data_IF_592463399031
#
_entry.id   IF_592463399031
#
_cell.length_a   1.000
_cell.length_b   1.000
_cell.length_c   1.000
_cell.angle_alpha   90.00
_cell.angle_beta   90.00
_cell.angle_gamma   90.00
#
_symmetry.space_group_name_H-M   'P 1'
#
loop_
_entity.id
_entity.type
_entity.pdbx_description
1 polymer ?
#
# COMPACT_ATOMS: atom_id res chain seq x y z
N UNK A 1 -19.00 63.20 -7.54
CA UNK A 1 -18.24 62.25 -7.44
C UNK A 1 -19.27 61.03 -7.56
N UNK A 2 -18.94 60.21 -8.25
CA UNK A 2 -19.35 59.04 -8.94
C UNK A 2 -18.55 57.94 -7.30
N UNK A 3 -20.22 57.55 -6.40
CA UNK A 3 -19.46 56.57 -5.49
C UNK A 3 -19.13 55.14 -6.79
N UNK A 4 -18.52 54.78 -6.86
CA UNK A 4 -18.13 53.15 -7.30
C UNK A 4 -18.82 52.46 -6.31
N UNK A 5 -19.53 51.35 -6.68
CA UNK A 5 -19.76 49.96 -5.34
C UNK A 5 -18.82 49.88 -4.86
N UNK A 6 -19.08 49.51 -3.77
CA UNK A 6 -17.57 48.67 -2.99
C UNK A 6 -16.91 47.11 -4.14
N UNK A 7 -16.11 47.15 -4.68
CA UNK A 7 -15.20 45.83 -5.12
C UNK A 7 -16.02 44.62 -4.07
N UNK A 8 -17.00 44.08 -4.31
CA UNK A 8 -17.07 43.24 -3.78
C UNK A 8 -15.82 41.95 -3.91
N UNK A 9 -14.83 42.11 -2.89
CA UNK A 9 -14.03 40.85 -2.76
C UNK A 9 -14.31 39.52 -3.07
N UNK A 10 -14.50 38.98 -4.40
CA UNK A 10 -14.84 37.57 -4.43
C UNK A 10 -14.40 36.72 -3.19
N UNK A 11 -15.45 35.73 -3.08
CA UNK A 11 -15.27 34.94 -1.80
C UNK A 11 -14.58 33.62 -1.83
N UNK A 12 -13.66 32.98 -1.07
CA UNK A 12 -13.40 31.79 -1.07
C UNK A 12 -14.15 30.53 -1.69
N UNK A 13 -13.49 30.27 -2.28
CA UNK A 13 -14.69 28.62 -2.28
C UNK A 13 -13.87 27.26 -1.89
N UNK A 14 -15.01 26.73 -1.10
CA UNK A 14 -14.67 25.56 -0.17
C UNK A 14 -15.08 24.82 -1.16
N UNK A 15 -14.43 24.02 -0.89
CA UNK A 15 -14.42 22.47 -1.94
C UNK A 15 -14.10 20.87 -1.47
N UNK A 16 -14.86 19.62 -1.76
CA UNK A 16 -14.10 18.15 -1.07
C UNK A 16 -13.71 17.34 -1.99
N UNK A 17 -12.31 17.37 -2.21
CA UNK A 17 -11.66 16.24 -3.60
C UNK A 17 -10.37 15.03 -2.34
N UNK A 18 -10.09 14.98 -3.18
CA UNK A 18 -8.80 13.86 -3.04
C UNK A 18 -8.22 14.06 -3.77
N UNK A 19 -6.36 14.36 -3.37
CA UNK A 19 -5.38 14.80 -3.49
C UNK A 19 -4.28 13.34 -4.36
N UNK A 20 -4.73 13.67 -5.86
CA UNK A 20 -3.48 12.48 -6.38
C UNK A 20 -2.36 12.47 -6.32
N UNK A 21 -1.59 13.93 -6.88
CA UNK A 21 -0.19 13.85 -6.06
C UNK A 21 0.35 15.51 -5.99
N UNK A 22 1.46 16.01 -5.54
CA UNK A 22 1.72 17.19 -5.21
C UNK A 22 3.50 17.07 -5.85
N UNK A 23 3.37 17.80 -6.60
CA UNK A 23 4.62 18.14 -7.41
C UNK A 23 5.11 19.74 -6.62
N UNK A 24 6.54 19.30 -5.97
CA UNK A 24 7.00 20.60 -5.19
C UNK A 24 7.88 21.75 -6.18
N UNK A 25 7.70 23.17 -5.76
CA UNK A 25 8.52 23.87 -6.37
C UNK A 25 7.97 24.29 -8.10
N UNK A 26 6.71 23.92 -8.56
CA UNK A 26 6.62 24.50 -9.64
C UNK A 26 6.70 26.05 -9.68
N UNK A 27 6.63 26.29 -11.37
CA UNK A 27 6.64 27.91 -11.77
C UNK A 27 4.72 28.08 -11.16
N UNK A 28 4.58 29.36 -10.98
CA UNK A 28 2.88 29.94 -11.22
C UNK A 28 3.72 31.21 -11.00
N UNK A 29 2.16 32.22 -11.17
CA UNK A 29 1.94 33.35 -11.38
C UNK A 29 1.33 33.88 -10.00
N UNK A 30 1.66 35.25 -9.16
CA UNK A 30 0.89 35.79 -9.08
C UNK A 30 -0.19 36.50 -9.22
N UNK A 31 -1.00 37.45 -8.87
CA UNK A 31 -2.14 38.45 -8.98
C UNK A 31 -1.50 39.54 -9.81
N UNK A 32 -0.22 39.60 -9.35
CA UNK A 32 0.44 40.76 -10.51
C UNK A 32 1.23 40.74 -11.33
N UNK A 33 1.57 39.50 -12.10
CA UNK A 33 1.78 38.37 -13.18
C UNK A 33 3.40 38.60 -13.14
N UNK A 34 3.63 38.10 -11.91
CA UNK A 34 4.78 37.98 -11.56
C UNK A 34 5.27 36.20 -11.19
N UNK A 35 6.10 35.68 -12.06
CA UNK A 35 6.80 34.60 -11.94
C UNK A 35 7.08 33.91 -9.89
N UNK A 36 6.76 33.06 -9.80
CA UNK A 36 6.81 32.94 -7.99
C UNK A 36 7.10 30.79 -8.07
N UNK A 37 7.28 30.73 -7.03
CA UNK A 37 7.11 28.75 -6.62
C UNK A 37 6.22 28.19 -5.90
N UNK A 38 5.77 28.10 -6.55
CA UNK A 38 4.33 27.10 -5.59
C UNK A 38 4.84 25.99 -6.04
N UNK A 39 4.28 24.86 -4.41
CA UNK A 39 3.53 23.49 -4.67
C UNK A 39 2.72 23.51 -5.53
N UNK A 40 2.05 22.31 -6.90
CA UNK A 40 1.09 21.93 -7.44
C UNK A 40 0.59 20.64 -6.58
N UNK A 41 -0.88 21.15 -7.04
CA UNK A 41 -1.49 19.97 -6.27
C UNK A 41 -2.50 19.09 -7.62
N UNK A 42 -2.36 18.04 -7.41
CA UNK A 42 -3.06 17.64 -8.63
C UNK A 42 -4.91 16.71 -8.15
N UNK A 43 -5.81 17.04 -8.59
CA UNK A 43 -6.92 16.11 -8.41
C UNK A 43 -7.39 14.94 -9.49
N UNK A 44 -8.65 14.54 -8.90
CA UNK A 44 -9.36 13.26 -9.86
C UNK A 44 -10.51 14.01 -10.85
N UNK A 45 -10.72 15.17 -9.61
CA UNK A 45 -11.86 15.49 -10.38
C UNK A 45 -11.63 16.83 -10.61
N UNK A 46 -12.41 17.59 -11.43
CA UNK A 46 -12.42 19.37 -12.18
C UNK A 46 -12.63 20.06 -10.54
N UNK A 47 -11.75 20.97 -10.10
CA UNK A 47 -11.41 21.61 -8.87
C UNK A 47 -12.81 22.83 -9.47
N UNK A 48 -13.55 23.57 -8.87
CA UNK A 48 -14.20 24.64 -8.96
C UNK A 48 -13.67 25.62 -10.01
N UNK A 49 -12.67 26.05 -9.99
CA UNK A 49 -11.83 26.79 -11.11
C UNK A 49 -11.64 25.69 -12.30
N UNK A 50 -12.62 25.00 -12.43
CA UNK A 50 -12.39 24.28 -13.84
C UNK A 50 -10.76 23.63 -14.69
N UNK A 51 -10.22 23.46 -13.57
CA UNK A 51 -8.89 22.59 -13.56
C UNK A 51 -8.60 22.02 -12.26
N UNK A 52 -8.06 20.45 -13.32
CA UNK A 52 -7.44 19.17 -12.36
C UNK A 52 -6.24 19.65 -11.07
N UNK A 53 -5.77 21.09 -11.35
CA UNK A 53 -4.32 21.42 -10.72
C UNK A 53 -5.17 22.90 -9.63
N UNK A 54 -4.59 22.82 -8.62
CA UNK A 54 -3.91 24.37 -7.98
C UNK A 54 -3.17 24.43 -7.43
N UNK A 55 -2.37 25.51 -6.90
CA UNK A 55 -0.99 25.63 -6.37
C UNK A 55 -0.87 26.15 -4.83
N UNK A 56 -0.32 26.31 -4.35
CA UNK A 56 0.05 26.41 -2.95
C UNK A 56 1.23 26.90 -2.32
N UNK A 57 1.59 27.57 -1.36
CA UNK A 57 2.67 27.86 -0.64
C UNK A 57 2.80 28.92 0.36
N UNK A 58 3.52 28.92 1.42
CA UNK A 58 3.06 29.07 2.85
C UNK A 58 2.58 30.33 2.68
N UNK A 59 3.01 30.96 2.10
CA UNK A 59 2.16 32.55 2.25
C UNK A 59 0.33 32.69 1.50
N UNK A 60 0.32 31.66 1.09
CA UNK A 60 -1.01 31.67 0.30
C UNK A 60 -2.13 30.90 1.72
N UNK A 61 -1.06 30.36 2.04
CA UNK A 61 -2.17 29.63 3.82
C UNK A 61 -1.59 30.34 4.84
N UNK A 62 -0.63 31.31 4.21
CA UNK A 62 -0.62 32.24 6.01
C UNK A 62 0.13 31.56 7.10
N UNK A 63 1.24 30.90 6.25
CA UNK A 63 1.59 30.02 7.57
C UNK A 63 3.13 30.37 6.65
N UNK A 64 3.96 29.92 8.13
CA UNK A 64 5.44 30.03 7.80
C UNK A 64 5.70 28.73 6.80
N UNK A 65 7.51 28.89 6.22
CA UNK A 65 7.81 28.27 5.34
C UNK A 65 7.73 26.57 6.16
N UNK A 66 7.97 26.65 7.19
CA UNK A 66 8.31 25.53 7.99
C UNK A 66 7.21 24.34 8.68
N UNK A 67 5.89 25.63 9.13
CA UNK A 67 4.59 25.13 8.90
C UNK A 67 4.05 24.56 7.89
N UNK A 68 3.95 25.20 6.92
CA UNK A 68 4.09 24.52 5.94
C UNK A 68 4.44 23.47 5.17
N UNK A 69 6.06 22.94 5.58
CA UNK A 69 6.20 21.95 4.53
C UNK A 69 5.77 21.00 6.08
N UNK A 70 5.56 21.22 7.65
CA UNK A 70 5.50 20.37 8.52
C UNK A 70 3.31 19.82 7.89
N UNK A 71 2.83 20.66 7.61
CA UNK A 71 1.80 20.42 6.97
C UNK A 71 1.85 19.60 6.27
N UNK A 72 2.27 20.28 5.08
CA UNK A 72 2.16 18.96 3.77
C UNK A 72 2.50 17.59 4.16
N UNK A 73 3.66 17.44 5.29
CA UNK A 73 4.45 16.00 5.48
C UNK A 73 3.27 15.33 6.37
N UNK A 74 2.61 15.83 6.92
CA UNK A 74 1.52 15.52 8.16
C UNK A 74 0.12 15.13 7.22
N UNK A 75 -0.19 15.87 5.75
CA UNK A 75 -1.17 15.41 4.89
C UNK A 75 -0.35 14.05 4.21
N UNK A 76 0.59 13.38 4.20
CA UNK A 76 0.98 12.65 3.27
C UNK A 76 0.47 11.43 3.36
N UNK A 77 0.41 10.42 4.62
CA UNK A 77 0.03 9.42 4.52
C UNK A 77 -1.41 9.64 4.19
N UNK A 78 -2.32 10.59 4.45
CA UNK A 78 -4.04 10.18 3.68
C UNK A 78 -4.12 10.57 2.64
N UNK A 79 -3.14 11.06 1.54
CA UNK A 79 -3.11 11.54 0.51
C UNK A 79 -2.90 10.36 -0.38
N UNK A 80 -2.03 9.55 0.07
CA UNK A 80 -1.60 7.98 -0.39
C UNK A 80 -2.48 7.04 -0.12
N UNK A 81 -3.77 7.14 0.93
CA UNK A 81 -4.87 6.36 1.18
C UNK A 81 -5.55 6.48 0.70
N UNK A 82 -5.73 7.87 -0.41
CA UNK A 82 -6.95 8.34 -0.93
C UNK A 82 -8.06 8.77 -0.06
N UNK A 83 -7.34 9.66 0.76
CA UNK A 83 -8.42 9.73 1.60
C UNK A 83 -9.04 11.69 1.19
N UNK A 84 -9.97 12.03 1.44
CA UNK A 84 -10.70 13.11 1.46
C UNK A 84 -10.20 13.97 2.39
N UNK A 85 -10.36 15.22 1.34
CA UNK A 85 -9.44 16.89 2.19
C UNK A 85 -10.87 17.76 2.05
N UNK A 86 -11.15 18.64 2.89
CA UNK A 86 -11.43 19.93 3.14
C UNK A 86 -10.53 21.14 2.46
N UNK A 87 -10.88 21.31 0.87
CA UNK A 87 -10.04 22.59 0.55
C UNK A 87 -10.82 23.96 0.50
N UNK A 88 -9.96 24.82 0.61
CA UNK A 88 -10.58 26.21 0.05
C UNK A 88 -9.41 26.84 -0.80
N UNK A 89 -9.78 27.51 -1.91
CA UNK A 89 -9.29 27.98 -2.91
C UNK A 89 -9.65 29.31 -3.04
N UNK A 90 -8.80 30.22 -3.42
CA UNK A 90 -9.07 31.53 -3.20
C UNK A 90 -9.82 31.86 -4.58
N UNK A 91 -9.85 32.80 -5.43
CA UNK A 91 -10.53 33.20 -6.53
C UNK A 91 -10.17 32.77 -7.45
N UNK A 92 -10.94 31.67 -8.67
CA UNK A 92 -10.19 31.38 -9.93
C UNK A 92 -9.94 32.28 -10.72
N UNK A 93 -10.54 33.34 -10.60
CA UNK A 93 -10.37 34.45 -12.10
C UNK A 93 -9.12 35.50 -11.60
N UNK A 94 -8.75 35.62 -10.55
CA UNK A 94 -7.48 36.70 -9.76
C UNK A 94 -6.42 37.42 -10.88
N UNK A 95 -6.65 36.56 -12.09
CA UNK A 95 -5.51 36.72 -13.00
C UNK A 95 -4.43 36.29 -12.73
N UNK A 96 -4.40 35.76 -11.94
CA UNK A 96 -2.72 34.65 -11.47
C UNK A 96 -3.14 33.14 -11.81
N UNK A 97 -2.39 32.33 -11.46
CA UNK A 97 -2.19 30.87 -10.53
C UNK A 97 -3.52 30.68 -9.48
N UNK A 98 -4.54 30.15 -9.82
CA UNK A 98 -5.14 30.09 -8.16
C UNK A 98 -4.72 29.35 -7.16
N UNK A 99 -4.83 29.63 -5.79
CA UNK A 99 -4.36 29.21 -4.59
C UNK A 99 -4.95 28.66 -4.41
N UNK A 100 -4.58 27.68 -3.34
CA UNK A 100 -5.46 27.05 -1.91
C UNK A 100 -4.55 27.79 -0.57
N UNK A 101 -5.41 28.23 -0.08
CA UNK A 101 -5.49 28.96 1.04
C UNK A 101 -5.94 27.85 2.29
N UNK A 102 -5.95 26.72 2.24
CA UNK A 102 -6.93 26.18 3.21
C UNK A 102 -6.68 24.49 2.86
N UNK A 103 -5.92 23.91 3.77
CA UNK A 103 -6.50 22.04 3.12
C UNK A 103 -6.29 21.68 4.62
N UNK A 104 -7.67 21.01 5.16
CA UNK A 104 -7.67 19.95 5.97
C UNK A 104 -8.58 18.26 5.65
N UNK A 105 -7.94 17.72 6.51
CA UNK A 105 -8.45 15.90 6.13
C UNK A 105 -9.54 16.32 6.42
N UNK A 106 -10.70 15.63 5.67
CA UNK A 106 -12.41 15.42 6.15
C UNK A 106 -12.21 14.86 7.67
N UNK A 107 -13.28 15.08 8.16
CA UNK A 107 -13.63 14.82 9.63
C UNK A 107 -15.43 14.93 9.51
N UNK A 108 -16.31 13.32 9.53
CA UNK A 108 -17.73 13.87 9.32
C UNK A 108 -18.52 15.40 10.24
N UNK A 109 -18.06 15.70 10.82
CA UNK A 109 -18.27 17.58 11.05
C UNK A 109 -17.79 18.77 10.04
N UNK A 110 -17.00 18.15 8.84
CA UNK A 110 -16.33 19.19 8.15
C UNK A 110 -16.66 18.86 6.72
N UNK A 111 -17.24 17.02 6.67
CA UNK A 111 -17.45 17.30 5.13
C UNK A 111 -18.54 16.18 4.84
N UNK A 112 -19.32 15.51 6.06
CA UNK A 112 -20.40 14.97 6.21
C UNK A 112 -19.66 12.91 5.83
N UNK A 113 -20.56 11.83 6.62
CA UNK A 113 -20.13 10.78 7.05
C UNK A 113 -19.50 10.18 5.22
N UNK A 114 -20.37 10.57 4.55
CA UNK A 114 -20.07 9.65 3.08
C UNK A 114 -18.70 9.86 2.57
N UNK A 115 -17.80 10.79 2.84
CA UNK A 115 -16.70 10.88 2.93
C UNK A 115 -15.71 10.61 3.77
N UNK A 116 -16.12 10.15 5.06
CA UNK A 116 -15.80 9.22 6.10
C UNK A 116 -15.88 7.80 5.88
N UNK A 117 -16.17 7.15 5.15
CA UNK A 117 -16.10 5.68 4.33
C UNK A 117 -15.06 4.98 4.48
N UNK A 118 -14.23 4.42 5.45
CA UNK A 118 -13.18 3.76 5.59
C UNK A 118 -13.51 2.47 4.74
N UNK A 119 -12.56 2.08 3.47
CA UNK A 119 -12.27 0.59 3.12
C UNK A 119 -12.28 -0.43 4.35
N UNK A 120 -13.01 -1.13 4.24
CA UNK A 120 -12.52 -2.60 5.28
C UNK A 120 -11.25 -3.29 5.07
N UNK A 121 -10.37 -2.60 4.13
CA UNK A 121 -9.37 -3.17 3.62
C UNK A 121 -8.51 -3.00 4.35
N UNK A 122 -7.31 -3.74 4.82
CA UNK A 122 -5.85 -4.12 4.94
C UNK A 122 -4.97 -4.05 4.00
N UNK A 123 -4.34 -2.86 3.82
CA UNK A 123 -2.92 -2.38 3.03
C UNK A 123 -1.38 -3.26 3.56
N UNK A 124 -1.27 -4.22 2.84
CA UNK A 124 -0.24 -4.91 3.10
C UNK A 124 1.02 -4.11 1.98
N UNK A 125 2.49 -3.80 2.34
CA UNK A 125 3.32 -4.07 1.33
C UNK A 125 4.28 -5.53 1.10
N UNK A 126 5.09 -5.60 0.22
CA UNK A 126 5.40 -7.45 -0.39
C UNK A 126 6.49 -7.59 1.07
N UNK A 127 6.41 -7.20 2.24
CA UNK A 127 6.78 -7.91 3.14
C UNK A 127 5.39 -8.21 4.30
N UNK A 128 4.55 -8.06 3.35
CA UNK A 128 3.31 -8.21 4.24
C UNK A 128 2.91 -7.13 5.57
N UNK A 129 3.71 -5.77 5.84
CA UNK A 129 3.29 -5.04 6.63
C UNK A 129 2.18 -3.92 6.59
N UNK A 130 1.71 -3.43 7.46
CA UNK A 130 0.82 -2.56 7.20
C UNK A 130 1.31 -1.06 6.82
N UNK A 131 0.77 -0.79 5.30
CA UNK A 131 1.35 0.10 4.85
C UNK A 131 -0.27 1.11 4.37
N UNK A 132 -0.01 2.17 3.17
CA UNK A 132 -1.63 2.87 2.65
C UNK A 132 -1.38 2.04 1.07
N UNK A 133 -2.56 2.63 1.21
CA UNK A 133 -3.16 1.97 -0.28
C UNK A 133 -2.44 2.33 -1.65
N UNK A 134 -1.62 3.30 -1.63
CA UNK A 134 -0.71 3.41 -2.93
C UNK A 134 0.82 3.19 -2.49
N UNK A 135 0.87 2.49 -1.52
CA UNK A 135 1.86 1.93 -0.99
C UNK A 135 2.25 0.90 -0.88
N UNK A 136 1.05 -0.08 -1.23
CA UNK A 136 0.42 -1.59 -1.13
C UNK A 136 1.03 -2.56 -2.22
N UNK A 137 1.68 -3.66 -2.36
CA UNK A 137 1.17 -5.00 -3.34
C UNK A 137 0.18 -5.81 -2.90
N UNK A 138 -0.02 -5.88 -1.67
CA UNK A 138 -1.71 -6.42 -1.54
C UNK A 138 -2.59 -5.97 -0.61
N UNK A 139 -3.66 -6.43 -0.80
CA UNK A 139 -4.42 -6.37 0.14
C UNK A 139 -5.33 -7.36 0.80
N UNK A 140 -6.16 -7.42 2.25
CA UNK A 140 -6.35 -8.34 3.17
C UNK A 140 -8.14 -7.49 2.99
N UNK A 141 -9.41 -7.64 2.42
CA UNK A 141 -10.27 -7.54 2.82
C UNK A 141 -11.15 -8.33 4.38
N UNK A 142 -11.48 -7.43 5.01
CA UNK A 142 -11.65 -7.28 6.56
C UNK A 142 -13.41 -6.74 6.81
N UNK A 143 -13.98 -8.16 7.20
CA UNK A 143 -13.67 -8.97 8.20
C UNK A 143 -13.56 -10.04 7.53
N UNK A 144 -12.47 -10.66 8.43
CA UNK A 144 -12.04 -12.29 7.77
C UNK A 144 -13.13 -13.11 8.11
N UNK A 145 -13.33 -13.55 7.39
CA UNK A 145 -14.12 -15.01 7.27
C UNK A 145 -13.51 -16.19 8.13
N UNK A 146 -14.63 -16.54 9.43
CA UNK A 146 -14.18 -17.58 10.20
C UNK A 146 -14.39 -18.93 10.30
N UNK A 147 -13.39 -19.77 10.43
CA UNK A 147 -13.76 -21.34 10.19
C UNK A 147 -13.97 -21.90 11.41
N UNK A 148 -15.29 -22.24 11.26
CA UNK A 148 -16.02 -23.13 12.79
C UNK A 148 -15.14 -24.10 13.28
N UNK A 149 -15.32 -25.07 12.52
CA UNK A 149 -13.83 -26.50 12.10
C UNK A 149 -12.93 -26.01 13.00
N UNK A 150 -11.92 -25.47 12.58
CA UNK A 150 -10.56 -25.33 12.73
C UNK A 150 -10.30 -24.54 13.74
N UNK A 151 -11.56 -23.69 14.11
CA UNK A 151 -11.59 -21.84 15.69
C UNK A 151 -10.64 -21.38 15.32
N UNK A 152 -10.41 -21.04 13.87
CA UNK A 152 -9.36 -19.97 13.14
C UNK A 152 -10.40 -18.84 12.36
N UNK A 153 -9.43 -17.96 12.06
CA UNK A 153 -10.19 -17.20 10.84
C UNK A 153 -9.05 -16.99 9.55
N UNK A 154 -9.68 -17.32 8.73
CA UNK A 154 -8.90 -17.74 7.39
C UNK A 154 -8.80 -15.88 6.75
N UNK A 155 -7.80 -16.08 6.28
CA UNK A 155 -6.72 -14.87 5.97
C UNK A 155 -6.38 -14.94 4.10
N UNK A 156 -7.09 -13.66 3.59
CA UNK A 156 -6.45 -14.13 1.88
C UNK A 156 -6.36 -13.18 1.58
N UNK A 157 -4.95 -12.79 1.03
CA UNK A 157 -4.39 -11.60 0.17
C UNK A 157 -4.52 -11.61 -1.30
N UNK A 158 -4.68 -10.77 -1.71
CA UNK A 158 -4.98 -10.47 -3.28
C UNK A 158 -4.08 -9.23 -3.85
N UNK A 159 -3.20 -9.62 -5.18
CA UNK A 159 -2.57 -8.58 -5.36
C UNK A 159 -3.14 -7.16 -5.81
N UNK A 160 -2.92 -6.38 -6.00
CA UNK A 160 -2.96 -4.91 -6.65
C UNK A 160 -2.97 -5.36 -7.84
N UNK A 161 -4.16 -4.19 -8.62
CA UNK A 161 -3.81 -4.02 -9.89
C UNK A 161 -3.72 -2.65 -10.26
N UNK A 162 -3.63 -1.73 -11.38
CA UNK A 162 -4.22 -0.65 -11.40
C UNK A 162 -5.12 -0.67 -12.66
N UNK A 163 -6.06 0.30 -12.37
CA UNK A 163 -6.86 0.65 -13.69
C UNK A 163 -6.45 1.30 -15.08
N UNK A 164 -6.54 0.86 -15.75
CA UNK A 164 -5.68 1.12 -17.36
C UNK A 164 -6.61 2.47 -17.93
N UNK A 165 -7.77 2.76 -17.42
CA UNK A 165 -8.80 3.83 -17.74
C UNK A 165 -8.09 5.30 -16.80
N UNK A 166 -8.23 4.63 -15.46
CA UNK A 166 -7.90 5.85 -14.06
C UNK A 166 -6.99 5.62 -13.48
N UNK A 167 -6.12 4.81 -13.47
CA UNK A 167 -4.70 4.32 -12.89
C UNK A 167 -4.75 4.10 -11.28
N UNK A 168 -6.28 3.86 -11.05
CA UNK A 168 -6.55 3.69 -9.82
C UNK A 168 -6.22 1.85 -9.49
N UNK A 169 -6.07 1.96 -8.13
CA UNK A 169 -5.00 0.72 -7.65
C UNK A 169 -6.74 -0.15 -6.98
N UNK A 170 -6.63 -1.59 -7.41
CA UNK A 170 -7.92 -2.29 -7.14
C UNK A 170 -7.01 -3.57 -6.92
N UNK A 171 -7.95 -4.51 -6.42
CA UNK A 171 -7.93 -5.68 -5.89
C UNK A 171 -8.07 -6.47 -7.55
N UNK A 172 -7.06 -6.93 -7.76
CA UNK A 172 -6.72 -8.02 -8.62
C UNK A 172 -7.82 -9.26 -8.41
N UNK A 173 -8.13 -10.15 -9.19
CA UNK A 173 -8.57 -11.73 -9.33
C UNK A 173 -7.17 -12.47 -8.55
N UNK A 174 -5.92 -12.33 -8.57
CA UNK A 174 -5.04 -13.33 -8.19
C UNK A 174 -4.82 -13.08 -6.66
N UNK A 175 -4.65 -14.23 -6.50
CA UNK A 175 -4.64 -14.59 -4.93
C UNK A 175 -3.02 -14.16 -4.60
N UNK A 176 -2.23 -13.56 -3.75
CA UNK A 176 -0.87 -13.28 -3.54
C UNK A 176 -0.76 -14.52 -2.53
N UNK A 177 -1.93 -14.48 -1.07
CA UNK A 177 -1.38 -15.83 0.01
C UNK A 177 -2.84 -16.08 0.33
N UNK A 178 -2.77 -17.51 0.93
CA UNK A 178 -4.17 -17.51 1.67
C UNK A 178 -3.60 -18.45 3.19
N UNK A 179 -4.22 -18.33 4.28
CA UNK A 179 -3.69 -19.11 5.25
C UNK A 179 -4.83 -18.87 6.66
N UNK A 180 -4.50 -18.95 7.76
CA UNK A 180 -5.21 -19.16 8.80
C UNK A 180 -4.60 -18.10 10.06
N UNK A 181 -5.61 -16.89 10.89
CA UNK A 181 -4.75 -16.71 11.61
C UNK A 181 -5.94 -16.79 13.10
N UNK A 182 -5.22 -16.61 14.62
CA UNK A 182 -5.71 -16.93 15.55
C UNK A 182 -6.68 -15.55 16.10
N UNK A 183 -5.69 -14.52 15.43
CA UNK A 183 -7.11 -12.98 15.24
C UNK A 183 -7.57 -12.98 14.77
N UNK A 184 -8.57 -12.05 14.62
CA UNK A 184 -9.81 -11.21 13.99
C UNK A 184 -9.54 -10.58 13.06
N UNK A 185 -8.18 -10.17 12.95
CA UNK A 185 -7.55 -9.08 11.86
C UNK A 185 -5.89 -9.56 12.12
N UNK A 186 -5.23 -9.43 10.46
CA UNK A 186 -4.18 -9.65 10.22
C UNK A 186 -2.79 -9.07 10.62
N UNK A 187 -3.33 -7.32 10.33
CA UNK A 187 -1.99 -6.47 10.99
C UNK A 187 -0.71 -6.45 11.28
N UNK A 188 -1.24 -8.00 12.46
CA UNK A 188 0.50 -8.25 13.46
C UNK A 188 0.69 -9.33 12.50
N UNK A 189 0.22 -10.08 11.26
CA UNK A 189 0.62 -10.93 10.68
C UNK A 189 1.02 -12.44 11.50
N UNK A 190 -0.02 -12.07 12.05
CA UNK A 190 -0.04 -13.58 12.74
C UNK A 190 -0.68 -14.65 12.09
N UNK A 191 0.94 -15.81 11.65
CA UNK A 191 0.02 -17.28 11.15
C UNK A 191 -0.13 -18.52 11.88
N UNK A 192 -1.15 -19.46 11.82
CA UNK A 192 -1.52 -20.15 12.03
C UNK A 192 -1.82 -21.33 11.24
N UNK A 193 -1.14 -22.68 11.41
CA UNK A 193 -1.40 -24.15 10.74
C UNK A 193 -0.93 -23.72 9.27
N UNK A 194 -1.31 -24.19 7.93
CA UNK A 194 -0.94 -23.82 6.38
C UNK A 194 -1.29 -22.64 6.37
N UNK A 195 -0.11 -21.99 6.00
CA UNK A 195 -0.04 -20.53 4.89
C UNK A 195 0.52 -20.57 3.45
N UNK A 196 0.01 -20.60 2.41
CA UNK A 196 0.41 -20.70 1.24
C UNK A 196 0.48 -19.36 0.26
N UNK A 197 1.79 -19.07 -0.13
CA UNK A 197 1.57 -18.14 -1.34
C UNK A 197 1.57 -18.55 -2.40
N UNK A 198 1.48 -17.57 -3.33
CA UNK A 198 1.51 -17.57 -4.76
C UNK A 198 2.36 -16.88 -5.62
N UNK A 199 3.10 -17.24 -7.05
CA UNK A 199 3.04 -16.30 -7.92
C UNK A 199 2.04 -15.47 -8.63
N UNK A 200 2.32 -14.55 -9.23
CA UNK A 200 0.94 -13.35 -9.90
C UNK A 200 0.71 -14.05 -11.26
N UNK A 201 1.28 -15.53 -11.44
CA UNK A 201 1.01 -16.24 -12.82
C UNK A 201 0.23 -17.23 -11.82
N UNK A 202 -0.39 -17.00 -10.90
CA UNK A 202 -1.14 -18.20 -10.36
C UNK A 202 -0.16 -19.51 -9.85
N UNK A 203 0.83 -19.77 -10.05
CA UNK A 203 1.12 -20.70 -9.59
C UNK A 203 1.85 -21.26 -7.84
N UNK A 204 1.31 -21.80 -7.37
CA UNK A 204 2.37 -21.99 -6.03
C UNK A 204 3.44 -21.49 -5.77
N UNK A 205 3.79 -20.75 -4.94
CA UNK A 205 5.18 -20.24 -4.67
C UNK A 205 5.56 -20.92 -3.58
N UNK A 206 4.70 -20.84 -2.52
CA UNK A 206 5.56 -21.77 -1.03
C UNK A 206 4.37 -22.33 -0.55
N UNK A 207 4.34 -23.40 0.68
CA UNK A 207 3.55 -23.87 1.37
C UNK A 207 4.22 -23.69 2.73
N UNK A 208 3.94 -23.23 4.05
CA UNK A 208 4.84 -23.21 5.43
C UNK A 208 3.53 -23.52 6.57
N UNK A 209 4.10 -24.33 7.75
CA UNK A 209 3.18 -25.02 8.60
C UNK A 209 3.42 -24.08 9.95
N UNK A 210 2.43 -23.19 10.63
CA UNK A 210 2.78 -22.60 11.74
C UNK A 210 2.54 -22.75 12.96
N UNK A 211 2.92 -22.63 13.74
CA UNK A 211 2.22 -23.56 15.00
C UNK A 211 1.50 -22.03 15.76
N UNK A 212 0.69 -22.14 17.25
CA UNK A 212 -0.68 -20.98 17.24
C UNK A 212 0.48 -19.71 17.96
N UNK A 213 1.95 -20.11 18.00
CA UNK A 213 3.33 -18.61 18.11
C UNK A 213 3.48 -18.19 16.84
N UNK A 214 3.26 -18.40 15.74
CA UNK A 214 3.48 -18.07 14.96
C UNK A 214 5.10 -18.41 13.88
N UNK A 215 5.36 -19.47 14.98
CA UNK A 215 6.75 -20.07 14.07
C UNK A 215 6.38 -21.13 13.54
N UNK A 216 7.16 -21.15 12.23
CA UNK A 216 7.44 -22.10 11.17
C UNK A 216 7.43 -23.85 12.13
N UNK A 217 6.10 -24.36 11.76
CA UNK A 217 6.54 -25.83 12.67
C UNK A 217 5.61 -26.62 11.74
N UNK A 218 6.08 -27.39 11.18
CA UNK A 218 5.91 -28.78 10.22
C UNK A 218 6.61 -28.87 9.04
N UNK A 219 6.45 -29.18 7.73
CA UNK A 219 6.73 -28.87 6.35
C UNK A 219 6.52 -27.43 5.82
N UNK A 220 7.90 -27.17 5.17
CA UNK A 220 8.13 -26.07 4.36
C UNK A 220 8.67 -26.75 2.57
N UNK A 221 7.14 -26.06 2.11
CA UNK A 221 8.14 -26.12 0.74
C UNK A 221 7.73 -25.22 0.14
N UNK A 222 8.91 -24.51 -1.24
CA UNK A 222 9.02 -23.59 -2.20
C UNK A 222 9.27 -24.38 -3.21
N UNK A 223 8.05 -23.48 -4.39
CA UNK A 223 8.41 -23.99 -5.50
C UNK A 223 8.72 -23.09 -6.81
N UNK A 224 9.21 -23.39 -8.11
CA UNK A 224 9.51 -22.47 -9.17
C UNK A 224 8.38 -22.21 -9.64
N UNK A 225 8.67 -20.94 -10.41
CA UNK A 225 7.18 -20.37 -11.09
C UNK A 225 6.80 -21.03 -12.23
N UNK A 226 6.19 -22.27 -11.67
CA UNK A 226 6.02 -23.37 -12.95
C UNK A 226 5.06 -24.60 -12.14
N UNK A 227 4.25 -24.95 -12.80
CA UNK A 227 3.10 -25.79 -12.08
C UNK A 227 3.72 -26.77 -11.27
N UNK A 228 3.29 -27.00 -9.73
CA UNK A 228 3.63 -27.96 -9.74
C UNK A 228 4.67 -28.78 -8.99
N UNK A 229 6.14 -27.55 -9.51
CA UNK A 229 7.55 -27.89 -9.38
C UNK A 229 8.09 -27.63 -8.22
N UNK A 230 8.54 -28.50 -7.51
CA UNK A 230 9.44 -27.97 -6.02
C UNK A 230 10.51 -27.32 -6.40
N UNK A 231 10.91 -26.49 -5.71
CA UNK A 231 12.14 -25.42 -5.64
C UNK A 231 12.95 -26.24 -4.51
N UNK A 232 12.79 -26.46 -3.59
CA UNK A 232 13.22 -26.01 -1.97
C UNK A 232 11.74 -27.13 -1.12
N UNK A 233 12.50 -27.99 -0.22
CA UNK A 233 12.03 -28.93 0.93
C UNK A 233 12.59 -28.66 2.14
N UNK A 234 11.99 -28.69 3.17
CA UNK A 234 12.62 -28.37 4.63
C UNK A 234 11.50 -28.62 5.60
N UNK A 235 12.00 -29.42 6.94
CA UNK A 235 11.00 -29.48 7.83
C UNK A 235 11.38 -28.53 8.84
N UNK A 236 10.54 -27.74 9.96
CA UNK A 236 10.73 -26.84 11.33
C UNK A 236 10.42 -27.55 12.00
N UNK A 237 10.96 -27.15 13.00
CA UNK A 237 10.03 -27.45 14.48
C UNK A 237 10.47 -26.21 15.18
N UNK A 238 9.47 -25.39 15.85
CA UNK A 238 9.47 -24.66 16.67
C UNK A 238 10.56 -23.07 16.11
N UNK A 239 10.25 -22.75 14.76
CA UNK A 239 10.92 -21.91 14.18
C UNK A 239 12.48 -22.63 13.80
N UNK A 240 12.94 -23.40 13.88
CA UNK A 240 14.14 -24.17 13.58
C UNK A 240 13.98 -24.75 12.54
N UNK A 241 15.62 -24.88 11.20
CA UNK A 241 15.13 -26.14 10.73
C UNK A 241 15.67 -27.36 11.52
N UNK A 242 14.83 -28.83 10.77
CA UNK A 242 15.09 -30.15 11.61
C UNK A 242 14.63 -30.87 10.80
N UNK A 243 15.62 -32.05 10.42
CA UNK A 243 15.47 -32.86 9.29
C UNK A 243 16.44 -32.26 7.96
N UNK A 244 15.84 -33.34 7.15
CA UNK A 244 16.58 -32.88 5.78
C UNK A 244 15.66 -31.93 4.78
N UNK A 245 17.06 -30.93 4.35
CA UNK A 245 16.87 -30.37 3.65
C UNK A 245 17.26 -30.26 1.77
N UNK A 246 16.44 -30.21 0.63
CA UNK A 246 16.61 -30.47 -0.47
C UNK A 246 16.47 -29.10 -0.95
N UNK A 247 17.24 -29.09 -2.44
CA UNK A 247 17.26 -28.05 -3.00
C UNK A 247 16.98 -29.10 -4.76
N UNK A 248 16.16 -28.61 -5.32
CA UNK A 248 16.13 -29.05 -6.56
C UNK A 248 16.42 -28.02 -7.87
N UNK A 249 16.82 -28.92 -9.30
CA UNK A 249 16.54 -28.01 -10.00
C UNK A 249 15.48 -27.85 -10.91
N UNK A 250 15.49 -27.04 -11.67
CA UNK A 250 14.10 -27.15 -13.19
C UNK A 250 14.20 -28.16 -13.89
N UNK A 251 14.37 -29.10 -13.54
CA UNK A 251 14.76 -30.55 -14.36
C UNK A 251 14.23 -31.35 -13.13
N UNK A 252 13.85 -31.09 -11.80
CA UNK A 252 13.49 -32.02 -10.75
C UNK A 252 14.68 -32.63 -10.63
N UNK A 253 16.11 -32.61 -10.51
CA UNK A 253 16.69 -33.30 -10.56
C UNK A 253 17.23 -32.46 -8.37
N UNK A 254 18.15 -33.55 -8.12
CA UNK A 254 18.32 -32.71 -6.40
C UNK A 254 19.91 -32.41 -6.87
N UNK A 255 19.90 -30.90 -6.67
CA UNK A 255 20.76 -30.29 -6.95
C UNK A 255 22.05 -30.43 -5.25
N UNK A 256 21.34 -30.27 -4.49
CA UNK A 256 21.73 -30.29 -3.20
C UNK A 256 21.32 -31.07 -1.27
N UNK A 257 21.50 -31.78 -1.16
CA UNK A 257 21.03 -32.23 0.20
C UNK A 257 21.78 -31.80 1.65
N UNK A 258 21.30 -31.53 2.43
CA UNK A 258 21.76 -31.17 3.95
C UNK A 258 21.05 -31.92 5.18
N UNK A 259 21.69 -32.20 6.02
CA UNK A 259 20.69 -32.24 7.62
C UNK A 259 20.81 -31.33 8.29
N UNK A 260 19.67 -30.44 8.89
CA UNK A 260 19.68 -30.25 10.14
C UNK A 260 19.13 -30.87 11.50
N UNK A 261 20.15 -30.71 12.72
CA UNK A 261 19.36 -30.76 13.59
C UNK A 261 19.29 -29.62 14.73
N UNK A 262 18.08 -29.32 14.92
CA UNK A 262 18.21 -27.82 15.98
C UNK A 262 18.61 -26.58 15.77
N UNK A 263 18.09 -27.01 14.43
CA UNK A 263 18.52 -25.73 13.41
C UNK A 263 20.12 -25.12 12.93
N UNK A 264 20.91 -26.77 13.38
CA UNK A 264 22.39 -26.63 13.08
C UNK A 264 22.70 -27.25 11.61
N UNK A 265 23.77 -27.37 10.65
CA UNK A 265 23.92 -28.34 10.14
C UNK A 265 24.72 -29.30 10.57
N UNK A 266 24.57 -30.30 10.27
CA UNK A 266 25.06 -31.95 11.08
C UNK A 266 25.97 -32.25 9.95
N UNK A 267 25.45 -32.02 8.44
CA UNK A 267 26.69 -32.56 7.70
C UNK A 267 27.72 -31.69 7.59
N UNK A 268 29.05 -32.59 7.64
CA UNK A 268 30.07 -31.36 7.44
C UNK A 268 30.77 -31.43 5.52
N UNK A 269 29.94 -32.71 5.12
CA UNK A 269 30.15 -32.93 3.75
C UNK A 269 29.13 -32.58 2.69
N UNK A 270 28.88 -31.40 2.30
CA UNK A 270 27.76 -31.20 1.36
C UNK A 270 28.09 -31.89 0.38
N UNK A 271 27.27 -32.65 -0.12
CA UNK A 271 27.19 -33.26 -1.33
C UNK A 271 26.88 -32.31 -2.37
N UNK A 272 27.42 -31.55 -2.96
CA UNK A 272 27.01 -31.02 -4.39
C UNK A 272 26.97 -31.95 -5.23
N UNK A 273 26.04 -32.10 -5.41
CA UNK A 273 25.42 -33.19 -6.92
C UNK A 273 25.92 -32.28 -8.27
N UNK A 274 27.19 -32.02 -8.55
CA UNK A 274 27.46 -31.16 -10.28
C UNK A 274 27.65 -32.30 -10.93
N UNK A 275 26.45 -32.06 -11.52
CA UNK A 275 25.96 -33.21 -12.88
C UNK A 275 26.76 -32.40 -13.67
N UNK A 276 28.10 -32.66 -14.22
CA UNK A 276 28.53 -32.90 -15.76
C UNK A 276 27.70 -33.17 -16.63
N UNK A 277 26.90 -32.47 -17.39
CA UNK A 277 26.80 -32.45 -18.69
C UNK A 277 27.75 -33.21 -19.51
N UNK A 278 27.51 -34.50 -20.40
CA UNK A 278 28.13 -34.82 -21.62
C UNK A 278 27.44 -34.41 -22.87
#
# INVERSE_FOLDING_TARGET
MQNNPPVQNPKPVNFIAQIENIDFNKTAISSDLKLLLADRYYFKDKTPCNTNTLSARAESMGLTTEEYINKIRSLRPAILDDRYFYLTVDQCDAGGTPMLTGIELCTEALCGAEYMKRSSDLWLDDELQPTVKRQATTVVHMPLPYDKEKKLWKVTGWYLESSEETGEVMRSKQIAFEGYTNEENFANRQRVSVFKSFYESGNLKSIYHYNAQNKRDGKAETYFDEKDKIAETLTFKDGQPEGEYIVYHENGAVESKRYFAQGKIKDANAHIFMITAF
#
